data_IF_227322732603
#
_entry.id   IF_227322732603
#
_cell.length_a   1.000
_cell.length_b   1.000
_cell.length_c   1.000
_cell.angle_alpha   90.00
_cell.angle_beta   90.00
_cell.angle_gamma   90.00
#
_symmetry.space_group_name_H-M   'P 1'
#
loop_
_entity.id
_entity.type
_entity.pdbx_description
1 polymer ?
#
# COMPACT_ATOMS: atom_id res chain seq x y z
N UNK A 1 20.29 -13.83 25.40
CA UNK A 1 20.25 -15.10 24.10
C UNK A 1 20.40 -16.21 24.53
N UNK A 2 20.90 -16.91 25.81
CA UNK A 2 21.82 -18.04 26.20
C UNK A 2 20.79 -19.28 26.93
N UNK A 3 19.67 -18.62 27.26
CA UNK A 3 18.98 -19.70 28.17
C UNK A 3 18.21 -20.40 27.45
N UNK A 4 17.37 -20.15 26.19
CA UNK A 4 16.71 -21.08 25.04
C UNK A 4 17.09 -22.27 24.31
N UNK A 5 18.79 -21.60 24.25
CA UNK A 5 19.38 -23.48 23.42
C UNK A 5 19.77 -24.50 24.66
N UNK A 6 19.80 -24.14 26.19
CA UNK A 6 19.87 -25.16 27.00
C UNK A 6 18.62 -25.72 27.08
N UNK A 7 17.85 -25.05 26.77
CA UNK A 7 16.52 -26.32 27.50
C UNK A 7 16.10 -26.63 25.76
N UNK A 8 16.80 -26.43 25.02
CA UNK A 8 16.61 -27.79 23.77
C UNK A 8 17.00 -28.77 23.66
N UNK A 9 18.48 -28.71 24.61
CA UNK A 9 19.29 -29.33 24.52
C UNK A 9 19.43 -30.62 25.46
N UNK A 10 18.42 -30.21 26.07
CA UNK A 10 18.21 -31.10 27.54
C UNK A 10 16.98 -32.20 26.92
N UNK A 11 16.15 -32.18 26.05
CA UNK A 11 14.98 -32.76 25.81
C UNK A 11 15.43 -34.09 24.87
N UNK A 12 16.15 -34.15 23.99
CA UNK A 12 16.94 -35.00 23.07
C UNK A 12 18.00 -35.76 23.77
N UNK A 13 18.53 -35.60 25.02
CA UNK A 13 19.33 -36.88 25.13
C UNK A 13 19.14 -37.80 25.52
N UNK A 14 18.87 -39.06 24.87
CA UNK A 14 18.71 -40.11 25.81
C UNK A 14 20.73 -40.58 25.87
N UNK A 15 20.94 -40.62 26.67
CA UNK A 15 22.20 -40.75 26.98
C UNK A 15 22.76 -42.92 26.86
N UNK A 16 22.82 -43.44 26.50
CA UNK A 16 23.44 -44.77 26.47
C UNK A 16 25.56 -44.74 26.94
N UNK A 17 25.58 -45.74 27.83
CA UNK A 17 26.84 -45.62 28.37
C UNK A 17 27.93 -45.68 27.60
N UNK A 18 29.24 -45.27 28.69
CA UNK A 18 30.43 -44.64 27.77
C UNK A 18 31.72 -45.94 27.36
N UNK A 19 32.34 -45.92 26.65
CA UNK A 19 33.53 -47.12 26.08
C UNK A 19 34.63 -46.07 25.74
N UNK A 20 35.76 -45.79 26.16
CA UNK A 20 36.95 -45.53 26.20
C UNK A 20 37.64 -45.09 24.80
N UNK A 21 37.66 -43.37 25.04
CA UNK A 21 39.01 -42.68 23.80
C UNK A 21 40.49 -43.27 24.27
N UNK A 22 40.54 -43.37 23.13
CA UNK A 22 42.12 -42.43 23.44
C UNK A 22 42.51 -41.72 22.56
N UNK A 23 42.79 -41.03 21.74
CA UNK A 23 43.85 -39.72 21.63
C UNK A 23 44.38 -39.17 20.05
N UNK A 24 44.08 -38.25 19.86
CA UNK A 24 45.58 -37.17 19.24
C UNK A 24 44.77 -36.54 17.78
N UNK A 25 45.54 -35.49 17.64
CA UNK A 25 45.45 -34.29 17.38
C UNK A 25 45.65 -33.61 15.99
N UNK A 26 44.72 -32.52 15.75
CA UNK A 26 45.52 -31.85 14.84
C UNK A 26 45.06 -31.38 13.61
N UNK A 27 45.50 -29.81 12.52
CA UNK A 27 44.33 -29.52 11.87
C UNK A 27 45.26 -29.26 10.43
N UNK A 28 43.89 -28.51 9.51
CA UNK A 28 44.72 -27.79 8.50
C UNK A 28 43.32 -27.52 7.33
N UNK A 29 43.18 -26.93 6.84
CA UNK A 29 42.82 -25.65 5.69
C UNK A 29 43.88 -25.37 4.96
N UNK A 30 43.74 -25.45 3.45
CA UNK A 30 43.19 -24.05 3.14
C UNK A 30 42.90 -23.95 1.65
N UNK A 31 41.70 -22.86 1.17
CA UNK A 31 41.64 -22.03 0.24
C UNK A 31 42.05 -22.35 -1.34
N UNK A 32 40.77 -21.55 -2.47
CA UNK A 32 41.41 -20.90 -3.06
C UNK A 32 40.23 -20.82 -3.99
N UNK A 33 39.54 -19.27 -4.36
CA UNK A 33 39.20 -19.00 -5.27
C UNK A 33 39.89 -19.04 -7.11
N UNK A 34 38.99 -18.14 -8.09
CA UNK A 34 37.63 -18.00 -8.30
C UNK A 34 37.42 -18.15 -9.55
N UNK A 35 36.50 -17.85 -10.66
CA UNK A 35 35.80 -18.00 -11.86
C UNK A 35 34.74 -17.30 -12.15
N UNK A 36 34.37 -16.25 -12.57
CA UNK A 36 33.43 -15.45 -13.45
C UNK A 36 34.30 -16.02 -14.88
N UNK A 37 33.07 -15.84 -16.19
CA UNK A 37 32.45 -14.46 -16.31
C UNK A 37 31.20 -14.91 -16.70
N UNK A 38 30.45 -13.73 -17.30
CA UNK A 38 28.86 -14.37 -18.61
C UNK A 38 28.11 -13.35 -18.33
N UNK A 39 27.98 -12.59 -19.29
CA UNK A 39 27.32 -10.98 -19.80
C UNK A 39 25.76 -11.73 -20.34
N UNK A 40 24.20 -11.01 -20.45
CA UNK A 40 23.36 -10.58 -21.27
C UNK A 40 22.44 -11.73 -21.65
N UNK A 41 20.86 -10.41 -21.10
CA UNK A 41 20.75 -10.31 -22.10
C UNK A 41 19.03 -10.15 -21.26
N UNK A 42 18.84 -9.07 -22.26
CA UNK A 42 17.17 -8.59 -22.52
C UNK A 42 16.79 -9.33 -23.01
N UNK A 43 15.02 -9.31 -22.78
CA UNK A 43 14.02 -10.12 -23.29
C UNK A 43 12.84 -9.01 -23.49
N UNK A 44 12.89 -8.74 -24.88
CA UNK A 44 10.89 -8.30 -25.01
C UNK A 44 10.28 -9.28 -25.52
N UNK A 45 8.78 -9.37 -24.99
CA UNK A 45 7.78 -9.70 -26.08
C UNK A 45 6.56 -9.59 -26.16
N UNK A 46 6.48 -9.72 -27.33
CA UNK A 46 4.96 -9.50 -27.85
C UNK A 46 4.67 -9.95 -28.88
N UNK A 47 3.52 -10.57 -29.39
CA UNK A 47 2.67 -11.69 -29.16
C UNK A 47 2.25 -12.07 -29.96
N UNK A 48 0.98 -13.26 -29.86
CA UNK A 48 0.68 -14.37 -30.26
C UNK A 48 -0.96 -13.59 -30.32
N UNK A 49 -1.28 -13.84 -31.65
CA UNK A 49 -2.56 -13.43 -31.87
C UNK A 49 -3.73 -14.60 -32.59
N UNK A 50 -5.14 -15.23 -32.45
CA UNK A 50 -5.15 -15.49 -32.96
C UNK A 50 -7.08 -15.38 -32.56
N UNK A 51 -7.88 -14.70 -34.06
CA UNK A 51 -9.15 -14.18 -33.54
C UNK A 51 -10.00 -15.47 -34.00
N UNK A 52 -11.67 -15.43 -33.02
CA UNK A 52 -12.92 -15.49 -34.11
C UNK A 52 -13.87 -14.87 -33.18
N UNK A 53 -14.30 -14.30 -34.34
CA UNK A 53 -15.77 -14.06 -34.20
C UNK A 53 -16.97 -14.54 -33.69
N UNK A 54 -18.38 -13.75 -32.84
CA UNK A 54 -19.44 -14.17 -32.91
C UNK A 54 -20.09 -14.37 -31.85
N UNK A 55 -21.24 -13.47 -31.40
CA UNK A 55 -22.39 -13.61 -30.59
C UNK A 55 -23.21 -12.62 -31.31
N UNK A 56 -24.63 -13.02 -31.67
CA UNK A 56 -25.72 -13.33 -30.13
C UNK A 56 -26.91 -14.38 -30.41
N UNK A 57 -27.68 -14.74 -29.85
CA UNK A 57 -29.23 -14.77 -29.36
C UNK A 57 -29.48 -15.97 -28.31
N UNK A 58 -30.20 -15.47 -27.77
CA UNK A 58 -31.15 -16.07 -26.49
C UNK A 58 -32.10 -17.44 -27.38
N UNK A 59 -32.84 -18.08 -26.60
CA UNK A 59 -33.85 -18.07 -25.81
C UNK A 59 -34.30 -18.98 -24.55
N UNK A 60 -35.05 -18.65 -23.57
CA UNK A 60 -36.25 -19.30 -22.63
C UNK A 60 -37.35 -19.61 -22.97
N UNK A 61 -38.46 -20.05 -21.96
CA UNK A 61 -37.72 -20.18 -20.65
C UNK A 61 -38.81 -21.79 -20.11
N UNK A 62 -38.45 -22.38 -18.82
CA UNK A 62 -39.46 -23.07 -17.88
C UNK A 62 -39.22 -23.27 -16.62
N UNK A 63 -39.70 -22.77 -15.75
CA UNK A 63 -40.69 -22.70 -14.28
C UNK A 63 -40.78 -23.59 -13.65
N UNK A 64 -41.08 -23.38 -12.19
CA UNK A 64 -41.69 -24.03 -11.07
C UNK A 64 -40.72 -24.61 -9.91
N UNK A 65 -41.05 -24.46 -8.71
CA UNK A 65 -41.70 -23.65 -7.97
C UNK A 65 -41.31 -23.95 -6.14
N UNK A 66 -41.45 -23.31 -5.69
CA UNK A 66 -41.25 -23.96 -3.91
C UNK A 66 -42.62 -23.59 -3.52
N UNK A 67 -43.20 -23.63 -2.05
CA UNK A 67 -42.27 -23.67 -0.86
C UNK A 67 -43.02 -24.75 0.40
N UNK A 68 -42.06 -24.38 1.54
CA UNK A 68 -43.33 -24.70 2.23
C UNK A 68 -42.08 -25.26 4.37
N UNK A 69 -41.71 -24.79 5.21
CA UNK A 69 -41.55 -25.17 6.40
C UNK A 69 -42.64 -25.99 7.25
N UNK A 70 -42.63 -26.86 7.61
CA UNK A 70 -43.27 -26.44 9.82
C UNK A 70 -42.13 -26.48 10.80
N UNK A 71 -41.77 -26.71 11.67
CA UNK A 71 -41.37 -26.40 13.14
C UNK A 71 -41.94 -27.69 14.14
N UNK A 72 -41.55 -27.98 14.74
CA UNK A 72 -42.00 -28.52 16.37
C UNK A 72 -41.76 -29.96 16.89
N UNK A 73 -41.44 -29.59 18.04
CA UNK A 73 -41.42 -30.67 19.44
C UNK A 73 -42.62 -30.85 20.00
N UNK A 74 -43.28 -31.92 20.12
CA UNK A 74 -42.95 -32.17 21.43
C UNK A 74 -42.90 -33.97 21.82
N UNK A 75 -42.56 -34.64 23.20
CA UNK A 75 -42.79 -34.11 24.53
C UNK A 75 -43.33 -35.69 24.68
N UNK A 76 -42.54 -35.91 25.97
CA UNK A 76 -43.51 -37.21 27.09
C UNK A 76 -43.95 -38.54 26.66
N UNK A 77 -43.04 -39.28 27.43
CA UNK A 77 -43.63 -40.26 28.26
C UNK A 77 -44.76 -41.77 28.08
N UNK A 78 -44.19 -42.98 28.69
CA UNK A 78 -45.05 -43.32 28.81
C UNK A 78 -44.27 -44.94 29.48
N UNK A 79 -44.19 -45.57 30.61
CA UNK A 79 -43.68 -47.22 30.75
C UNK A 79 -44.51 -48.12 31.00
N UNK A 80 -43.83 -49.12 31.08
CA UNK A 80 -44.57 -50.44 31.48
C UNK A 80 -43.65 -51.29 32.60
N UNK A 81 -43.93 -51.52 33.32
CA UNK A 81 -43.63 -52.52 34.65
C UNK A 81 -43.85 -53.71 33.62
N UNK A 82 -43.25 -54.79 34.50
CA UNK A 82 -42.09 -55.20 35.18
C UNK A 82 -41.86 -56.24 35.82
N UNK A 83 -41.18 -56.96 36.34
CA UNK A 83 -40.71 -58.29 37.45
C UNK A 83 -39.25 -58.21 38.46
N UNK A 84 -39.86 -58.51 39.35
CA UNK A 84 -39.15 -58.34 40.52
C UNK A 84 -38.00 -59.78 40.62
N UNK A 85 -36.72 -59.74 41.06
CA UNK A 85 -36.41 -59.63 42.51
C UNK A 85 -34.94 -59.73 42.79
N UNK A 86 -34.36 -59.69 44.09
CA UNK A 86 -33.00 -59.03 44.24
C UNK A 86 -32.06 -59.39 44.67
N UNK A 87 -30.68 -59.20 44.64
CA UNK A 87 -29.54 -59.16 45.13
C UNK A 87 -28.49 -58.20 44.91
N UNK A 88 -28.33 -57.63 46.32
CA UNK A 88 -27.20 -57.01 46.69
C UNK A 88 -26.17 -55.76 46.33
N UNK A 89 -25.92 -54.55 46.01
CA UNK A 89 -25.33 -53.53 45.38
C UNK A 89 -23.44 -53.67 46.33
N UNK A 90 -22.79 -53.40 45.38
CA UNK A 90 -21.66 -52.53 46.30
C UNK A 90 -21.61 -51.00 46.05
N UNK A 91 -21.69 -49.97 46.74
CA UNK A 91 -20.83 -48.94 47.04
C UNK A 91 -20.21 -48.14 45.85
N UNK A 92 -21.02 -46.88 45.78
CA UNK A 92 -20.79 -45.58 45.41
C UNK A 92 -19.03 -45.03 45.87
N UNK A 93 -18.32 -44.75 44.87
CA UNK A 93 -16.65 -43.64 45.11
C UNK A 93 -17.40 -42.36 44.86
N UNK A 94 -17.49 -41.33 45.78
CA UNK A 94 -17.84 -39.92 45.77
C UNK A 94 -17.20 -39.31 44.95
N UNK A 95 -18.24 -38.17 44.16
CA UNK A 95 -16.85 -37.46 43.52
C UNK A 95 -16.36 -36.05 44.74
N UNK A 96 -15.37 -35.72 44.30
CA UNK A 96 -14.47 -34.61 45.10
C UNK A 96 -15.24 -33.19 44.45
N UNK A 97 -16.13 -32.31 45.59
CA UNK A 97 -16.38 -31.26 45.74
C UNK A 97 -16.13 -29.92 44.71
N UNK A 98 -16.43 -29.23 43.78
CA UNK A 98 -15.58 -28.42 42.78
C UNK A 98 -15.21 -27.03 44.50
N UNK A 99 -13.95 -26.71 44.62
CA UNK A 99 -13.61 -26.12 45.21
C UNK A 99 -13.45 -25.03 44.12
N UNK A 100 -13.48 -23.93 44.60
CA UNK A 100 -13.83 -22.24 43.74
C UNK A 100 -11.69 -22.38 43.63
N UNK A 101 -11.90 -22.08 42.26
CA UNK A 101 -10.13 -22.11 42.02
C UNK A 101 -9.47 -21.23 42.63
N UNK A 102 -8.52 -20.56 43.67
CA UNK A 102 -8.00 -19.32 44.01
C UNK A 102 -7.21 -19.06 42.54
N UNK A 103 -6.62 -17.53 42.82
CA UNK A 103 -5.90 -17.45 41.68
C UNK A 103 -4.41 -17.65 41.76
N UNK A 104 -4.28 -18.59 40.60
CA UNK A 104 -2.94 -19.65 40.01
C UNK A 104 -2.12 -18.53 39.96
N UNK A 105 -0.99 -18.29 40.56
CA UNK A 105 0.12 -18.08 40.57
C UNK A 105 1.12 -18.87 39.66
N UNK A 106 1.26 -18.81 38.40
CA UNK A 106 1.80 -19.56 37.71
C UNK A 106 1.30 -21.04 37.08
N UNK A 107 0.45 -21.12 36.34
CA UNK A 107 -0.38 -21.64 35.35
C UNK A 107 0.38 -21.58 34.09
N UNK A 108 1.60 -22.64 34.39
CA UNK A 108 2.05 -22.45 32.23
C UNK A 108 1.14 -22.63 31.34
N UNK A 109 0.54 -21.69 30.26
CA UNK A 109 -0.68 -22.39 29.35
C UNK A 109 -0.05 -23.30 28.40
N UNK A 110 -1.21 -24.51 28.43
CA UNK A 110 -0.88 -25.40 28.07
C UNK A 110 -1.90 -25.89 26.61
N UNK A 111 -1.17 -25.85 25.69
CA UNK A 111 -2.03 -26.25 24.37
C UNK A 111 -2.48 -27.78 23.89
N UNK A 112 -3.39 -28.25 23.62
CA UNK A 112 -3.79 -29.36 23.21
C UNK A 112 -3.12 -29.79 21.75
N UNK A 113 -2.63 -28.81 20.85
CA UNK A 113 -1.68 -29.03 19.63
C UNK A 113 -0.56 -27.72 19.76
N UNK A 114 0.34 -28.53 18.85
CA UNK A 114 1.17 -27.35 18.86
C UNK A 114 1.13 -26.14 18.15
N UNK A 115 0.08 -26.50 16.96
CA UNK A 115 -0.02 -25.36 15.99
C UNK A 115 -0.70 -24.14 16.67
N UNK A 116 -1.61 -24.67 17.91
CA UNK A 116 -2.44 -23.71 18.79
C UNK A 116 -1.24 -22.73 19.38
N UNK A 117 -0.67 -23.53 20.33
CA UNK A 117 0.62 -22.99 20.90
C UNK A 117 0.92 -21.56 20.35
N UNK A 118 1.37 -22.18 19.02
CA UNK A 118 2.50 -21.38 18.03
C UNK A 118 1.54 -20.25 17.51
N UNK A 119 0.14 -20.27 17.45
CA UNK A 119 -1.00 -19.39 16.88
C UNK A 119 -0.86 -18.22 18.34
N UNK A 120 -1.49 -19.25 19.35
CA UNK A 120 -1.65 -17.94 20.69
C UNK A 120 -0.27 -17.03 20.88
N UNK A 121 0.81 -17.72 20.79
CA UNK A 121 2.29 -17.09 21.03
C UNK A 121 2.09 -15.92 20.05
N UNK A 122 1.90 -16.43 18.76
CA UNK A 122 1.79 -15.13 17.56
C UNK A 122 1.29 -14.36 17.80
N UNK A 123 -0.36 -14.70 18.42
CA UNK A 123 -1.02 -13.48 18.89
C UNK A 123 -0.66 -12.58 20.55
N UNK A 124 -0.23 -13.35 21.11
CA UNK A 124 0.46 -12.79 21.98
C UNK A 124 1.65 -11.55 21.67
N UNK A 125 2.75 -12.19 20.70
CA UNK A 125 3.20 -11.25 20.77
C UNK A 125 3.00 -10.19 19.79
N UNK A 126 2.03 -10.37 18.30
CA UNK A 126 1.53 -9.25 18.23
C UNK A 126 1.14 -8.30 18.96
N UNK A 127 0.01 -8.34 20.17
CA UNK A 127 -0.58 -7.97 21.34
C UNK A 127 0.90 -6.69 21.67
N UNK A 128 1.77 -7.75 22.48
CA UNK A 128 2.62 -7.01 23.08
C UNK A 128 3.78 -6.51 21.93
N UNK A 129 3.85 -6.27 20.35
CA UNK A 129 4.61 -5.71 19.56
C UNK A 129 3.42 -3.96 19.75
N UNK A 130 2.24 -4.30 19.64
CA UNK A 130 0.87 -3.17 19.41
C UNK A 130 1.08 -2.09 21.07
N UNK A 131 1.14 -3.19 22.34
CA UNK A 131 1.41 -2.29 22.81
C UNK A 131 2.69 -1.48 23.82
N UNK A 132 3.48 -1.99 22.94
CA UNK A 132 5.23 -1.11 22.81
C UNK A 132 4.86 -0.10 22.04
N UNK A 133 4.57 -0.37 20.80
CA UNK A 133 4.03 0.96 19.63
C UNK A 133 2.88 1.70 20.70
N UNK A 134 2.05 1.76 21.33
CA UNK A 134 1.22 2.58 21.75
C UNK A 134 1.59 3.14 23.14
N UNK A 135 2.85 2.57 23.43
CA UNK A 135 3.51 3.12 24.63
C UNK A 135 4.57 4.54 23.93
N UNK A 136 4.68 4.70 22.86
CA UNK A 136 5.12 5.60 22.05
C UNK A 136 4.59 5.94 20.83
N UNK A 137 3.48 6.71 21.09
CA UNK A 137 2.73 7.18 20.31
C UNK A 137 3.16 8.40 18.83
N UNK A 138 3.18 7.83 17.66
CA UNK A 138 4.17 9.05 17.26
C UNK A 138 3.42 10.65 16.86
N UNK A 139 3.71 11.46 16.88
CA UNK A 139 3.42 13.18 16.37
C UNK A 139 2.94 13.49 14.91
N UNK A 140 1.73 13.96 15.01
CA UNK A 140 1.24 14.77 13.96
C UNK A 140 2.38 16.08 14.61
N UNK A 141 2.98 16.43 13.07
CA UNK A 141 4.12 17.23 12.96
C UNK A 141 3.37 18.67 13.11
N UNK A 142 3.45 19.37 13.94
CA UNK A 142 3.10 20.76 14.31
C UNK A 142 4.10 22.00 13.41
N UNK A 143 5.40 21.73 13.14
CA UNK A 143 6.33 22.58 12.16
C UNK A 143 6.42 22.05 10.74
N UNK A 144 6.12 21.39 10.17
CA UNK A 144 6.57 21.83 8.29
C UNK A 144 6.48 22.99 8.10
N UNK A 145 7.55 23.85 8.78
CA UNK A 145 7.70 24.83 7.97
C UNK A 145 7.15 26.33 7.63
N UNK A 146 7.41 27.68 7.83
CA UNK A 146 6.73 28.33 7.29
C UNK A 146 6.17 28.52 5.68
N UNK A 147 6.61 27.16 5.11
CA UNK A 147 6.14 26.97 3.88
C UNK A 147 4.72 26.42 4.09
N UNK A 148 3.93 26.33 4.95
CA UNK A 148 2.49 25.95 4.83
C UNK A 148 1.25 27.76 4.65
N UNK A 149 0.89 27.53 3.74
CA UNK A 149 -0.39 28.88 3.76
C UNK A 149 -1.24 28.15 3.75
N UNK A 150 -1.69 28.01 5.10
CA UNK A 150 -3.03 27.10 5.49
C UNK A 150 -4.12 28.56 4.95
N UNK A 151 -4.05 29.43 5.51
CA UNK A 151 -5.07 30.14 4.86
C UNK A 151 -5.55 31.00 3.22
N UNK A 152 -4.64 31.15 2.77
CA UNK A 152 -4.02 31.38 1.31
C UNK A 152 -4.48 30.60 0.57
N UNK A 153 -4.68 28.73 1.02
CA UNK A 153 -4.74 27.63 0.41
C UNK A 153 -6.40 27.65 0.39
N UNK A 154 -7.02 27.89 1.58
CA UNK A 154 -8.75 28.10 2.43
C UNK A 154 -9.15 28.84 1.03
N UNK A 155 -8.54 29.73 1.35
CA UNK A 155 -9.26 31.21 -0.01
C UNK A 155 -9.06 30.77 -1.51
N UNK A 156 -8.06 29.89 -1.63
CA UNK A 156 -7.94 29.55 -3.22
C UNK A 156 -9.19 28.30 -3.23
N UNK A 157 -9.29 28.02 -2.48
CA UNK A 157 -10.11 26.69 -2.89
C UNK A 157 -11.69 27.29 -2.56
N UNK A 158 -12.16 28.19 -2.07
CA UNK A 158 -13.32 28.93 -1.73
C UNK A 158 -13.55 29.72 -3.54
N UNK A 159 -12.41 30.30 -3.69
CA UNK A 159 -12.38 30.63 -4.90
C UNK A 159 -12.53 29.45 -6.25
N UNK A 160 -12.14 28.34 -6.28
CA UNK A 160 -12.13 27.17 -6.87
C UNK A 160 -13.80 26.64 -7.20
N UNK A 161 -14.29 26.75 -5.53
CA UNK A 161 -15.56 26.24 -5.70
C UNK A 161 -16.45 27.06 -5.56
N UNK A 162 -16.03 27.93 -5.49
CA UNK A 162 -17.47 29.15 -5.66
C UNK A 162 -18.34 29.32 -4.85
N UNK A 163 -19.50 29.92 -4.46
CA UNK A 163 -20.67 30.59 -3.80
C UNK A 163 -21.27 29.24 -3.93
N UNK A 164 -22.00 28.42 -4.98
CA UNK A 164 -22.31 27.72 -4.68
C UNK A 164 -22.22 25.96 -5.40
N UNK A 165 -21.30 25.53 -4.97
CA UNK A 165 -20.37 24.30 -6.05
C UNK A 165 -21.21 23.39 -5.47
N UNK A 166 -21.16 22.07 -7.02
CA UNK A 166 -21.52 21.35 -6.92
C UNK A 166 -21.06 20.24 -5.92
N UNK A 167 -22.27 19.20 -5.65
CA UNK A 167 -21.56 18.35 -4.76
C UNK A 167 -21.24 17.23 -5.34
N UNK A 168 -21.15 16.75 -6.40
CA UNK A 168 -20.39 16.24 -6.92
C UNK A 168 -18.82 16.66 -7.03
N UNK A 169 -18.13 18.11 -7.26
CA UNK A 169 -17.10 18.04 -6.95
C UNK A 169 -16.14 18.76 -8.42
N UNK A 170 -15.17 19.05 -8.54
CA UNK A 170 -14.79 19.30 -9.54
C UNK A 170 -13.21 18.91 -9.48
N UNK A 171 -12.42 18.17 -11.17
CA UNK A 171 -10.90 18.28 -10.82
C UNK A 171 -10.27 19.74 -11.42
N UNK A 172 -9.41 19.92 -10.76
CA UNK A 172 -8.68 21.01 -11.26
C UNK A 172 -7.70 20.62 -12.44
N UNK A 173 -7.56 22.17 -13.04
CA UNK A 173 -6.86 21.92 -13.85
C UNK A 173 -4.92 21.72 -13.34
N UNK A 174 -4.00 21.21 -14.41
CA UNK A 174 -2.81 21.79 -13.83
C UNK A 174 -2.08 22.45 -13.10
N UNK A 175 -2.32 23.55 -13.68
CA UNK A 175 -1.90 24.43 -12.68
C UNK A 175 -2.54 25.44 -12.00
N UNK A 176 -3.97 24.57 -11.65
CA UNK A 176 -4.71 24.96 -9.79
C UNK A 176 -4.47 24.23 -9.24
N UNK A 177 -3.48 23.25 -9.43
CA UNK A 177 -3.48 21.65 -8.83
C UNK A 177 -2.25 22.10 -8.01
N UNK A 178 -0.39 22.57 -9.06
CA UNK A 178 0.50 22.91 -9.13
C UNK A 178 -0.05 24.11 -7.78
N UNK A 179 -0.60 25.36 -8.14
CA UNK A 179 -0.76 26.38 -6.81
C UNK A 179 -1.31 25.71 -5.83
N UNK A 180 -2.35 25.15 -5.75
CA UNK A 180 -2.63 24.47 -4.51
C UNK A 180 -1.80 23.39 -3.50
N UNK A 181 -1.23 22.85 -3.98
CA UNK A 181 -0.31 22.10 -3.30
C UNK A 181 1.28 22.61 -3.26
N UNK A 182 1.56 23.78 -4.16
CA UNK A 182 2.54 24.71 -3.40
C UNK A 182 2.42 25.43 -2.17
N UNK A 183 1.15 25.93 -1.78
CA UNK A 183 0.43 26.12 -0.04
C UNK A 183 1.14 25.21 1.10
N UNK A 184 1.21 23.86 0.36
CA UNK A 184 2.01 23.01 1.48
C UNK A 184 3.44 22.96 1.02
N UNK A 185 4.14 23.38 0.42
CA UNK A 185 5.30 23.22 0.05
C UNK A 185 5.78 22.07 -1.20
N UNK A 186 4.47 21.81 -1.29
CA UNK A 186 4.58 20.40 -2.51
C UNK A 186 4.57 20.86 -3.68
N UNK A 187 6.10 21.07 -4.37
CA UNK A 187 6.38 22.20 -5.82
C UNK A 187 6.28 20.85 -6.64
N UNK A 188 5.35 20.68 -7.64
CA UNK A 188 5.18 19.68 -8.99
C UNK A 188 5.85 20.45 -9.51
N UNK A 189 7.03 19.78 -10.50
CA UNK A 189 7.31 20.17 -11.96
C UNK A 189 6.81 20.23 -12.90
N UNK A 190 6.99 21.75 -13.34
CA UNK A 190 6.47 22.28 -14.37
C UNK A 190 6.31 21.34 -16.06
N UNK A 191 5.28 21.70 -16.33
CA UNK A 191 5.57 20.77 -17.80
C UNK A 191 5.00 22.35 -18.66
N UNK A 192 5.34 22.30 -19.63
CA UNK A 192 5.47 23.46 -20.46
C UNK A 192 5.20 22.96 -21.43
N UNK A 193 3.56 23.65 -22.12
CA UNK A 193 3.03 23.29 -24.02
C UNK A 193 3.75 23.53 -25.12
N UNK A 194 4.01 22.15 -26.07
CA UNK A 194 4.72 22.49 -26.96
C UNK A 194 3.34 22.10 -28.05
N UNK A 195 2.80 23.37 -28.22
CA UNK A 195 1.23 22.96 -29.71
C UNK A 195 2.55 22.57 -31.08
N UNK A 196 3.46 23.20 -31.23
CA UNK A 196 4.45 22.66 -32.19
C UNK A 196 5.86 22.66 -32.42
N UNK A 197 6.72 22.16 -32.90
CA UNK A 197 8.01 21.43 -32.59
C UNK A 197 8.84 23.05 -32.21
N UNK A 198 8.28 24.03 -32.75
CA UNK A 198 9.27 25.52 -32.47
C UNK A 198 9.17 25.87 -30.75
N UNK A 199 7.69 25.58 -30.54
CA UNK A 199 7.39 25.80 -28.75
C UNK A 199 7.92 24.98 -28.14
N UNK A 200 8.21 23.86 -28.94
CA UNK A 200 8.90 22.37 -27.95
C UNK A 200 10.04 22.70 -27.27
N UNK A 201 10.91 23.54 -28.23
CA UNK A 201 12.09 24.09 -28.72
C UNK A 201 12.35 25.12 -27.51
N UNK A 202 11.63 26.29 -27.39
CA UNK A 202 11.84 27.28 -26.68
C UNK A 202 10.90 26.99 -25.55
N UNK A 203 10.75 25.65 -24.96
CA UNK A 203 9.78 25.24 -24.05
C UNK A 203 11.53 24.25 -23.32
N UNK A 204 11.97 23.59 -24.04
CA UNK A 204 13.51 22.83 -23.02
C UNK A 204 14.61 23.87 -23.17
N UNK A 205 14.32 25.14 -24.20
CA UNK A 205 15.40 26.10 -23.83
C UNK A 205 15.30 26.49 -22.53
N UNK A 206 14.27 26.75 -21.98
CA UNK A 206 13.57 27.62 -20.44
C UNK A 206 13.86 26.34 -19.30
N UNK A 207 13.30 25.51 -19.99
CA UNK A 207 13.67 23.78 -18.85
C UNK A 207 14.91 23.83 -18.85
N UNK A 208 16.08 23.75 -19.58
CA UNK A 208 17.39 23.36 -19.63
C UNK A 208 16.76 21.69 -20.32
N UNK A 209 18.03 21.21 -20.50
CA UNK A 209 18.55 19.33 -21.01
C UNK A 209 18.62 18.65 -20.03
N UNK A 210 18.97 17.53 -19.78
CA UNK A 210 18.13 16.87 -20.73
C UNK A 210 16.27 17.06 -20.58
N UNK A 211 15.83 16.82 -21.82
CA UNK A 211 14.18 17.06 -21.15
C UNK A 211 13.38 15.19 -21.39
N UNK A 212 11.91 15.66 -21.51
CA UNK A 212 11.06 14.55 -21.48
C UNK A 212 9.82 15.28 -22.87
N UNK A 213 9.87 15.03 -23.42
CA UNK A 213 8.74 15.20 -24.57
C UNK A 213 7.18 14.11 -24.21
N UNK A 214 6.36 14.69 -24.01
CA UNK A 214 5.04 13.58 -23.79
C UNK A 214 3.78 13.94 -24.18
N UNK A 215 2.97 13.23 -24.21
CA UNK A 215 1.20 13.90 -23.99
C UNK A 215 0.77 14.18 -23.07
N UNK A 216 -0.73 14.92 -22.83
CA UNK A 216 -1.48 15.17 -22.01
C UNK A 216 -3.03 14.87 -22.40
N UNK A 217 -2.76 13.91 -23.36
CA UNK A 217 -4.52 13.93 -24.29
C UNK A 217 -5.14 12.81 -23.17
N UNK A 218 -6.24 13.06 -22.48
CA UNK A 218 -7.21 11.99 -21.82
C UNK A 218 -7.08 10.65 -22.23
N UNK A 219 -7.43 10.53 -23.46
CA UNK A 219 -7.88 9.42 -24.16
C UNK A 219 -6.74 8.30 -24.34
N UNK A 220 -5.05 9.17 -23.89
CA UNK A 220 -3.96 8.30 -23.86
C UNK A 220 -3.46 8.14 -22.47
N UNK A 221 -4.14 8.37 -21.32
CA UNK A 221 -3.67 8.46 -20.03
C UNK A 221 -3.13 7.29 -19.39
N UNK A 222 -3.95 5.96 -19.89
CA UNK A 222 -3.67 4.66 -19.54
C UNK A 222 -3.26 3.66 -20.38
N UNK A 223 -2.59 4.25 -21.59
CA UNK A 223 -1.99 4.15 -22.62
C UNK A 223 -0.05 4.29 -22.92
N UNK A 224 0.81 3.83 -21.95
CA UNK A 224 1.73 3.97 -21.77
C UNK A 224 2.53 3.06 -22.64
N UNK A 225 2.00 2.08 -23.00
CA UNK A 225 2.18 0.98 -23.94
C UNK A 225 2.07 1.62 -25.71
N UNK A 226 1.57 2.63 -25.56
CA UNK A 226 2.10 3.13 -27.28
C UNK A 226 2.85 3.97 -27.22
N UNK A 227 3.77 4.59 -26.27
CA UNK A 227 4.58 5.38 -26.38
C UNK A 227 4.28 6.75 -26.26
N UNK A 228 3.59 7.14 -25.44
CA UNK A 228 3.37 8.60 -25.78
C UNK A 228 4.15 9.55 -24.83
N UNK A 229 5.63 8.76 -24.11
CA UNK A 229 7.12 9.51 -23.80
C UNK A 229 7.58 9.18 -24.07
N UNK A 230 8.48 10.13 -24.48
CA UNK A 230 9.91 10.28 -25.14
C UNK A 230 11.08 10.52 -23.77
N UNK A 231 11.66 10.09 -23.71
CA UNK A 231 12.68 11.21 -22.63
C UNK A 231 14.14 10.84 -23.24
N UNK A 232 15.13 11.30 -21.61
CA UNK A 232 16.28 11.37 -22.23
C UNK A 232 16.26 12.20 -23.47
N UNK A 233 15.93 13.47 -24.09
CA UNK A 233 16.03 14.42 -24.71
C UNK A 233 17.28 14.89 -24.63
N UNK A 234 18.42 14.60 -25.25
CA UNK A 234 19.72 15.73 -25.16
C UNK A 234 19.71 17.00 -25.50
N UNK A 235 18.89 17.61 -26.45
CA UNK A 235 19.40 18.54 -27.17
C UNK A 235 18.02 18.80 -28.10
N UNK A 236 17.84 20.05 -29.06
CA UNK A 236 17.22 20.47 -30.08
C UNK A 236 16.85 19.12 -31.10
N UNK A 237 17.96 18.74 -31.83
CA UNK A 237 17.96 17.60 -32.85
C UNK A 237 17.01 16.66 -32.51
N UNK A 238 17.18 15.72 -31.33
CA UNK A 238 16.81 14.85 -30.38
C UNK A 238 15.50 14.55 -30.52
N UNK A 239 14.86 16.33 -29.80
CA UNK A 239 13.68 16.96 -29.83
C UNK A 239 12.74 16.58 -30.75
N UNK A 240 13.32 17.75 -31.75
CA UNK A 240 12.70 17.60 -33.52
C UNK A 240 12.20 16.24 -33.47
N UNK A 241 12.74 15.51 -33.74
CA UNK A 241 12.93 14.13 -34.05
C UNK A 241 11.57 13.26 -33.25
N UNK A 242 11.96 13.54 -32.08
CA UNK A 242 11.20 12.59 -31.32
C UNK A 242 9.66 13.04 -31.02
N UNK A 243 9.78 14.96 -31.64
CA UNK A 243 8.10 15.50 -32.02
C UNK A 243 7.26 14.55 -32.87
N UNK A 244 8.28 14.93 -34.41
CA UNK A 244 7.54 14.09 -35.45
C UNK A 244 7.57 12.68 -35.44
N UNK A 245 8.29 11.88 -34.73
CA UNK A 245 8.09 10.32 -34.27
C UNK A 245 6.44 10.33 -33.54
N UNK A 246 6.68 11.22 -32.28
CA UNK A 246 5.01 11.09 -32.14
C UNK A 246 3.98 11.38 -32.17
N UNK A 247 4.06 12.60 -32.99
CA UNK A 247 2.98 13.13 -34.16
C UNK A 247 2.66 12.00 -34.92
N UNK A 248 3.46 11.71 -35.74
CA UNK A 248 3.18 10.41 -36.78
C UNK A 248 2.21 9.25 -36.45
N UNK A 249 2.98 8.71 -34.96
CA UNK A 249 2.70 7.34 -34.57
C UNK A 249 1.73 7.66 -33.64
N UNK A 250 0.93 8.89 -32.75
CA UNK A 250 0.04 9.11 -32.43
C UNK A 250 -1.49 9.84 -32.61
N UNK A 251 -1.17 10.84 -33.47
CA UNK A 251 -1.95 11.65 -34.36
C UNK A 251 -1.42 13.01 -34.10
N UNK A 252 -2.32 14.02 -34.23
CA UNK A 252 -2.49 15.68 -34.70
C UNK A 252 -1.49 16.25 -33.47
N UNK A 253 -0.95 17.12 -33.13
CA UNK A 253 -0.42 18.11 -31.99
C UNK A 253 -1.65 18.69 -30.94
N UNK A 254 -3.28 19.03 -31.82
CA UNK A 254 -4.33 19.27 -31.36
C UNK A 254 -4.60 18.07 -30.44
N UNK A 255 -4.64 16.91 -31.23
CA UNK A 255 -4.89 15.70 -30.31
C UNK A 255 -4.75 15.32 -29.04
N UNK A 256 -3.24 15.44 -28.96
CA UNK A 256 -1.98 14.98 -28.61
C UNK A 256 -1.78 15.84 -27.21
N UNK A 257 -1.63 17.13 -27.36
CA UNK A 257 -1.75 18.19 -26.30
C UNK A 257 -0.55 18.15 -25.69
N UNK A 258 0.95 18.24 -26.44
CA UNK A 258 2.14 17.70 -26.24
C UNK A 258 2.90 18.79 -25.15
N UNK A 259 3.69 18.44 -24.27
CA UNK A 259 4.40 19.08 -22.94
C UNK A 259 5.66 18.67 -22.97
N UNK A 260 6.91 19.33 -22.73
CA UNK A 260 7.80 19.79 -22.57
C UNK A 260 8.39 19.55 -20.71
N UNK A 261 9.03 18.93 -20.16
CA UNK A 261 9.01 18.84 -19.21
C UNK A 261 11.02 18.44 -18.43
N UNK A 262 11.56 19.00 -17.79
CA UNK A 262 12.58 18.66 -17.45
C UNK A 262 12.90 17.14 -16.90
N UNK A 263 13.81 16.66 -17.08
CA UNK A 263 14.11 15.27 -16.04
C UNK A 263 14.39 15.19 -15.00
N UNK A 264 13.46 14.67 -14.24
CA UNK A 264 13.97 14.54 -12.77
C UNK A 264 15.39 13.41 -12.81
N UNK A 265 15.66 13.53 -11.26
CA UNK A 265 17.54 12.62 -10.89
C UNK A 265 16.71 11.73 -11.21
N UNK A 266 17.82 10.38 -11.41
CA UNK A 266 17.21 8.76 -11.51
C UNK A 266 17.40 8.29 -9.73
N UNK A 267 15.55 8.10 -9.94
CA UNK A 267 15.35 7.59 -8.22
C UNK A 267 14.41 6.13 -8.56
N UNK A 268 13.60 6.25 -7.63
CA UNK A 268 12.49 5.12 -7.74
C UNK A 268 11.20 5.87 -7.77
N UNK A 269 10.19 5.45 -8.80
CA UNK A 269 9.22 6.15 -8.77
C UNK A 269 8.06 5.50 -8.15
N UNK A 270 7.40 6.72 -7.37
CA UNK A 270 6.41 6.13 -5.97
C UNK A 270 5.25 6.72 -6.73
N UNK A 271 4.03 6.53 -6.06
CA UNK A 271 2.60 7.21 -5.78
C UNK A 271 2.09 7.47 -4.83
N UNK A 272 1.99 8.75 -4.55
CA UNK A 272 1.36 9.23 -2.67
C UNK A 272 0.13 9.75 -3.54
N UNK A 273 -1.37 9.03 -2.79
CA UNK A 273 -2.63 9.42 -3.18
C UNK A 273 -2.94 9.58 -1.44
N UNK A 274 -3.92 10.73 -1.50
CA UNK A 274 -5.07 10.81 -0.19
C UNK A 274 -6.49 10.70 -0.92
N UNK A 275 -7.24 10.21 -0.13
CA UNK A 275 -8.72 10.56 -0.46
C UNK A 275 -9.80 9.87 0.67
N UNK A 276 -11.11 10.82 0.63
CA UNK A 276 -11.80 10.39 1.54
C UNK A 276 -12.11 9.68 1.63
N UNK A 277 -12.76 8.54 1.83
CA UNK A 277 -13.57 7.14 2.28
C UNK A 277 -15.02 7.07 2.92
N UNK A 278 -15.71 6.44 2.11
CA UNK A 278 -16.94 6.66 3.07
C UNK A 278 -16.88 6.26 4.63
N UNK A 279 -16.30 5.26 4.75
CA UNK A 279 -16.24 4.50 6.16
C UNK A 279 -15.17 4.80 6.96
N UNK A 280 -14.03 5.36 6.06
CA UNK A 280 -12.91 5.51 7.01
C UNK A 280 -12.49 6.58 7.31
N UNK A 281 -13.08 7.51 6.56
CA UNK A 281 -12.75 9.24 6.47
C UNK A 281 -11.81 9.57 5.37
N UNK A 282 -10.57 10.32 5.87
CA UNK A 282 -9.91 10.32 5.44
C UNK A 282 -8.66 9.81 5.29
N UNK A 283 -7.91 8.98 4.18
CA UNK A 283 -7.08 8.50 4.12
C UNK A 283 -5.78 8.43 3.06
N UNK A 284 -4.33 8.28 3.89
CA UNK A 284 -3.57 8.55 3.01
C UNK A 284 -3.06 7.16 2.63
N UNK A 285 -2.76 6.98 0.98
CA UNK A 285 -1.84 5.89 0.42
C UNK A 285 -0.82 6.22 0.05
N UNK A 286 0.20 4.89 -0.19
CA UNK A 286 1.50 5.02 -0.85
C UNK A 286 1.51 3.41 -1.33
N UNK A 287 2.59 3.76 -2.64
CA UNK A 287 2.58 2.45 -3.39
C UNK A 287 4.28 2.86 -4.29
N UNK A 288 4.44 1.88 -4.91
CA UNK A 288 5.27 2.08 -6.14
C UNK A 288 4.54 2.48 -7.11
N UNK A 289 5.35 3.17 -8.33
CA UNK A 289 4.65 3.44 -9.64
C UNK A 289 4.51 2.22 -10.40
N UNK A 290 3.51 1.92 -11.21
CA UNK A 290 3.42 1.22 -12.19
C UNK A 290 3.47 -0.37 -11.75
N UNK A 291 3.33 -1.05 -12.68
CA UNK A 291 3.06 -2.89 -12.28
C UNK A 291 2.64 -3.22 -10.29
N UNK A 292 3.78 -2.70 -9.79
CA UNK A 292 3.32 -3.20 -8.15
C UNK A 292 2.54 -3.02 -7.72
N UNK A 293 2.17 -1.41 -7.95
CA UNK A 293 0.73 -0.98 -7.51
C UNK A 293 -0.60 -1.51 -8.23
N UNK A 294 -0.45 -1.22 -9.31
CA UNK A 294 -1.12 -1.21 -10.49
C UNK A 294 -2.16 -3.05 -10.64
N UNK A 295 -0.88 -3.89 -10.98
CA UNK A 295 -0.83 -5.49 -11.17
C UNK A 295 -0.89 -6.16 -9.60
N UNK A 296 -0.38 -5.87 -8.87
CA UNK A 296 -0.18 -6.73 -7.77
C UNK A 296 -0.73 -6.23 -6.42
N UNK A 297 -1.25 -4.94 -6.58
CA UNK A 297 -2.43 -4.79 -5.25
C UNK A 297 -0.99 -3.85 -4.20
N UNK A 298 -0.05 -3.54 -4.27
CA UNK A 298 0.99 -3.52 -3.26
C UNK A 298 1.03 -1.95 -2.86
N UNK A 299 -0.16 -1.64 -2.81
CA UNK A 299 -0.44 -0.60 -1.85
C UNK A 299 -0.91 -0.39 -0.06
N UNK A 300 -0.05 1.03 0.64
CA UNK A 300 -0.33 0.78 1.82
C UNK A 300 -1.32 1.66 2.62
N UNK A 301 -1.94 1.76 3.24
CA UNK A 301 -2.79 3.02 3.81
C UNK A 301 -2.58 3.22 5.05
N UNK A 302 -2.76 4.79 5.83
CA UNK A 302 -3.02 5.22 6.97
C UNK A 302 -4.30 6.16 6.88
N UNK A 303 -4.86 6.25 7.88
CA UNK A 303 -5.79 7.64 8.31
C UNK A 303 -5.07 8.61 8.64
N UNK A 304 -5.90 9.86 7.94
CA UNK A 304 -5.22 10.93 8.44
C UNK A 304 -5.97 11.70 9.57
N UNK A 305 -5.53 12.57 10.42
CA UNK A 305 -4.44 13.01 10.47
C UNK A 305 -2.95 12.00 10.91
N UNK A 306 -1.82 11.28 9.88
CA UNK A 306 -0.66 10.53 9.73
C UNK A 306 0.17 11.34 10.87
N UNK A 307 0.51 10.45 11.78
CA UNK A 307 2.15 10.82 12.65
C UNK A 307 3.25 10.42 11.79
N UNK A 308 4.51 11.24 12.01
CA UNK A 308 5.84 10.71 11.66
C UNK A 308 5.87 9.46 11.55
N UNK A 309 5.22 8.70 11.95
CA UNK A 309 5.42 7.26 12.65
C UNK A 309 5.07 6.31 11.80
N UNK A 310 3.49 6.90 11.58
CA UNK A 310 2.27 6.29 10.19
C UNK A 310 3.36 6.58 8.97
N UNK A 311 3.91 7.57 8.47
CA UNK A 311 4.61 7.70 7.40
C UNK A 311 5.93 7.10 7.30
N UNK A 312 6.73 6.62 8.43
CA UNK A 312 7.92 5.76 8.32
C UNK A 312 7.33 4.07 7.86
N UNK A 313 6.43 3.94 8.62
CA UNK A 313 5.53 2.43 8.85
C UNK A 313 5.00 2.27 7.51
N UNK A 314 3.86 3.14 6.98
CA UNK A 314 3.97 3.15 5.61
C UNK A 314 4.13 2.75 4.27
N UNK A 315 5.83 3.35 4.27
CA UNK A 315 6.79 3.11 3.12
C UNK A 315 7.36 2.26 3.44
N UNK A 316 7.69 1.51 4.85
CA UNK A 316 8.17 -0.12 4.99
C UNK A 316 7.04 -1.17 4.75
N UNK A 317 6.06 -0.84 4.91
CA UNK A 317 4.65 -2.22 5.08
C UNK A 317 4.18 -2.40 3.50
N UNK A 318 4.84 -1.74 2.22
CA UNK A 318 4.53 -2.29 0.83
C UNK A 318 5.82 -3.39 0.85
N UNK A 319 5.54 -4.50 0.22
CA UNK A 319 5.80 -5.62 -0.42
C UNK A 319 7.71 -5.17 -1.15
N UNK A 320 7.11 -4.14 -1.83
CA UNK A 320 8.40 -3.75 -2.83
C UNK A 320 9.15 -2.63 -2.15
N UNK A 321 9.30 -2.26 -0.98
CA UNK A 321 9.65 -1.32 0.25
C UNK A 321 11.00 -1.59 0.44
N UNK A 322 11.45 -2.92 -0.02
CA UNK A 322 13.55 -3.12 -0.08
C UNK A 322 13.81 -2.41 -1.70
N UNK A 323 13.14 -2.16 -2.38
CA UNK A 323 13.80 -0.88 -3.84
C UNK A 323 14.12 0.28 -3.04
N UNK A 324 13.29 0.54 -1.88
CA UNK A 324 13.93 2.29 -1.77
C UNK A 324 14.65 2.16 -0.81
N UNK A 325 15.43 0.53 0.07
CA UNK A 325 16.30 0.75 0.87
C UNK A 325 17.56 0.54 0.10
N UNK A 326 18.14 0.48 -1.18
CA UNK A 326 18.81 -0.75 -1.95
C UNK A 326 18.74 -1.93 -2.36
N UNK A 327 18.37 -2.09 -3.45
CA UNK A 327 18.10 -3.05 -4.25
C UNK A 327 19.21 -4.08 -5.09
N UNK A 328 20.19 -4.94 -5.60
CA UNK A 328 21.01 -5.15 -6.25
C UNK A 328 21.76 -4.52 -6.47
N UNK A 329 22.15 -3.88 -5.25
CA UNK A 329 23.37 -2.83 -5.20
C UNK A 329 23.17 -0.83 -5.73
N UNK A 330 21.82 -0.96 -5.66
CA UNK A 330 21.17 0.20 -5.94
C UNK A 330 21.39 1.03 -4.77
N UNK A 331 21.79 2.91 -4.80
CA UNK A 331 22.22 3.40 -3.40
C UNK A 331 20.76 3.40 -2.73
N UNK A 332 20.24 3.36 -1.51
CA UNK A 332 19.22 3.85 -0.82
C UNK A 332 18.33 4.97 -1.17
N UNK A 333 17.38 4.98 -1.49
CA UNK A 333 16.65 6.56 -2.02
C UNK A 333 16.19 7.23 -0.52
N UNK A 334 15.99 8.45 -1.27
CA UNK A 334 15.88 9.47 0.40
C UNK A 334 14.52 9.78 0.61
N UNK A 335 14.08 8.30 1.75
CA UNK A 335 12.90 8.04 2.55
C UNK A 335 12.30 9.03 3.15
N UNK A 336 13.54 10.35 3.78
CA UNK A 336 13.07 10.60 4.55
C UNK A 336 12.48 12.33 3.72
N UNK A 337 12.82 12.26 3.09
CA UNK A 337 12.01 13.34 1.66
C UNK A 337 10.79 12.92 1.69
N UNK A 338 10.37 11.81 1.17
CA UNK A 338 9.42 10.97 0.91
C UNK A 338 8.30 11.02 2.44
N UNK A 339 8.72 10.59 3.65
CA UNK A 339 7.99 11.03 4.78
C UNK A 339 7.82 12.22 5.11
N UNK A 340 8.59 13.15 4.65
CA UNK A 340 8.30 14.55 4.54
C UNK A 340 7.06 15.15 3.70
N UNK A 341 6.95 14.44 2.29
CA UNK A 341 5.86 14.84 1.63
C UNK A 341 4.96 13.60 1.82
N UNK A 342 4.78 12.77 2.54
CA UNK A 342 3.41 12.10 2.94
C UNK A 342 2.50 12.78 4.15
N UNK A 343 3.83 12.99 4.82
CA UNK A 343 3.31 14.10 5.79
C UNK A 343 2.84 15.74 5.37
N UNK A 344 2.91 16.25 4.41
CA UNK A 344 2.35 17.73 3.71
C UNK A 344 1.36 17.20 3.14
N UNK A 345 0.93 16.04 2.64
CA UNK A 345 -0.21 15.60 1.91
C UNK A 345 -1.22 15.08 3.00
N UNK A 346 -1.16 14.72 4.49
CA UNK A 346 -1.79 14.53 5.32
C UNK A 346 -2.46 15.76 5.85
N UNK A 347 -0.95 16.71 6.19
CA UNK A 347 -2.02 18.56 6.56
C UNK A 347 -2.53 18.84 5.60
N UNK A 348 -2.37 18.80 4.52
CA UNK A 348 -3.26 19.56 3.34
C UNK A 348 -4.66 19.09 3.47
N UNK A 349 -4.78 17.30 3.64
CA UNK A 349 -6.32 17.07 3.48
C UNK A 349 -7.08 17.18 4.89
N UNK A 350 -6.14 17.34 6.08
CA UNK A 350 -6.67 17.27 7.46
C UNK A 350 -6.90 18.78 7.53
N UNK A 351 -6.30 19.89 7.04
CA UNK A 351 -7.01 20.99 6.92
C UNK A 351 -7.61 21.75 5.93
N UNK A 352 -7.93 20.86 4.94
CA UNK A 352 -8.89 21.15 3.78
C UNK A 352 -9.77 20.29 3.25
N UNK A 353 -10.77 19.65 4.37
CA UNK A 353 -11.84 18.53 3.75
C UNK A 353 -12.88 18.52 2.70
N UNK A 354 -12.39 19.81 1.83
CA UNK A 354 -12.63 19.75 0.66
C UNK A 354 -11.71 19.02 -0.39
N UNK A 355 -10.29 18.80 0.47
CA UNK A 355 -9.79 18.17 -0.54
C UNK A 355 -10.13 16.50 -0.90
N UNK A 356 -11.20 16.27 -1.34
CA UNK A 356 -12.22 14.82 -1.76
C UNK A 356 -11.31 13.78 -2.10
N UNK A 357 -9.71 14.23 -3.03
CA UNK A 357 -9.04 13.35 -3.43
C UNK A 357 -7.91 14.44 -4.27
N UNK A 358 -6.25 14.03 -3.57
CA UNK A 358 -5.22 14.21 -4.21
C UNK A 358 -4.04 12.77 -4.75
N UNK A 359 -3.68 12.95 -5.74
CA UNK A 359 -2.74 11.85 -6.31
C UNK A 359 -1.26 12.48 -7.36
N UNK A 360 -0.63 12.27 -6.86
CA UNK A 360 0.67 12.73 -7.25
C UNK A 360 1.56 11.12 -7.25
N UNK A 361 1.39 11.41 -8.76
CA UNK A 361 2.11 10.45 -9.82
C UNK A 361 2.61 10.55 -10.88
N UNK A 362 3.80 10.44 -11.40
CA UNK A 362 4.85 9.36 -10.50
C UNK A 362 5.28 10.54 -9.31
N UNK A 363 6.12 10.47 -8.37
CA UNK A 363 7.03 11.04 -7.61
C UNK A 363 8.29 10.16 -7.64
N UNK A 364 9.16 10.48 -8.20
CA UNK A 364 10.68 9.87 -8.25
C UNK A 364 11.01 10.17 -6.97
N UNK A 365 11.70 9.36 -6.28
CA UNK A 365 12.31 9.42 -5.60
C UNK A 365 13.84 8.89 -5.53
N UNK A 366 14.76 10.24 -5.14
CA UNK A 366 16.00 10.02 -5.72
C UNK A 366 17.10 9.74 -4.69
N UNK A 367 18.41 9.77 -4.78
CA UNK A 367 19.13 9.69 -3.13
C UNK A 367 19.32 10.59 -2.98
N UNK A 368 19.02 12.05 -3.43
CA UNK A 368 18.92 13.27 -2.51
C UNK A 368 17.50 13.70 -2.74
N UNK A 369 16.95 13.83 -1.81
CA UNK A 369 15.41 14.58 -2.11
C UNK A 369 14.00 13.94 -3.51
N UNK A 370 13.45 14.52 -3.48
CA UNK A 370 12.36 13.68 -4.44
C UNK A 370 11.98 15.09 -5.58
N UNK A 371 11.38 14.26 -6.49
CA UNK A 371 10.56 15.02 -7.51
C UNK A 371 8.78 14.60 -8.21
N UNK A 372 7.89 15.48 -7.75
CA UNK A 372 6.23 15.50 -8.12
C UNK A 372 6.91 15.69 -9.25
N UNK A 373 6.49 14.94 -10.30
CA UNK A 373 6.53 14.86 -12.27
C UNK A 373 5.07 15.46 -12.36
N UNK A 374 3.87 14.60 -11.55
CA UNK A 374 2.46 15.06 -11.82
C UNK A 374 1.56 15.19 -10.49
N UNK A 375 0.57 15.50 -10.73
CA UNK A 375 -0.44 15.59 -9.86
C UNK A 375 -2.08 15.93 -10.33
N UNK A 376 -2.75 15.59 -9.69
CA UNK A 376 -4.63 15.57 -10.11
C UNK A 376 -5.15 15.98 -8.68
N UNK A 377 -5.69 16.89 -8.26
CA UNK A 377 -6.41 16.93 -7.10
C UNK A 377 -8.19 17.10 -7.73
N UNK A 378 -8.86 16.86 -6.89
CA UNK A 378 -10.05 17.17 -7.00
C UNK A 378 -10.95 17.63 -5.89
N UNK A 379 -11.39 18.89 -5.50
CA UNK A 379 -12.24 19.58 -4.98
C UNK A 379 -13.93 19.03 -4.71
N UNK A 380 -14.55 18.81 -3.82
CA UNK A 380 -15.93 18.83 -3.38
C UNK A 380 -16.34 19.89 -2.65
N UNK A 381 -17.67 20.43 -2.37
CA UNK A 381 -18.14 20.20 -0.51
C UNK A 381 -17.90 18.94 0.22
N UNK A 382 -17.02 19.79 1.33
CA UNK A 382 -17.31 18.93 2.37
C UNK A 382 -18.08 17.90 2.97
N UNK A 383 -18.26 16.49 3.13
CA UNK A 383 -19.33 16.02 2.69
C UNK A 383 -20.38 16.26 4.35
N UNK A 384 -21.22 15.92 4.29
CA UNK A 384 -22.10 16.73 5.11
C UNK A 384 -21.42 15.33 6.21
N UNK A 385 -21.10 15.90 8.02
CA UNK A 385 -21.22 14.74 8.59
C UNK A 385 -22.15 14.37 9.13
N UNK A 386 -22.66 13.12 9.01
CA UNK A 386 -23.67 12.60 9.46
C UNK A 386 -23.36 11.64 10.93
N UNK A 387 -22.07 11.80 10.62
CA UNK A 387 -21.52 11.36 12.26
C UNK A 387 -21.89 12.28 13.65
N UNK A 388 -23.37 12.23 13.91
CA UNK A 388 -23.26 12.64 15.24
C UNK A 388 -23.72 11.72 16.09
N UNK A 389 -22.80 10.65 16.37
CA UNK A 389 -22.87 9.56 17.34
C UNK A 389 -21.55 8.48 16.98
N UNK A 390 -20.95 8.12 18.54
CA UNK A 390 -20.12 7.30 18.22
C UNK A 390 -20.14 5.63 17.69
N UNK A 391 -19.11 5.77 16.33
CA UNK A 391 -19.43 4.60 15.39
C UNK A 391 -19.03 3.36 16.54
N UNK A 392 -19.99 2.35 16.34
CA UNK A 392 -20.45 0.97 16.64
C UNK A 392 -20.14 0.10 15.90
N UNK A 393 -19.51 -1.06 16.00
CA UNK A 393 -18.96 -1.89 15.45
C UNK A 393 -20.60 -2.44 15.15
N UNK A 394 -21.07 -3.15 14.46
CA UNK A 394 -22.39 -3.92 14.28
C UNK A 394 -21.68 -5.27 15.24
N UNK A 395 -22.58 -5.56 16.05
CA UNK A 395 -22.61 -7.40 16.86
C UNK A 395 -23.11 -7.69 15.79
N UNK A 396 -22.79 -8.55 14.97
CA UNK A 396 -23.43 -9.74 14.00
C UNK A 396 -23.27 -11.04 14.92
#
# INVERSE_FOLDING_TARGET
MGGLAQALAAATSTAAPPAHRPSGPGPQAPSAAPGAPGGSAARILAPASDGRTGAPGDPAPSTTRAPGHPAASPGRALAAEGARSPGRAPVSEAAPSPGRPAPDAGRIPAYPAAERAVRALAEAVKYAQWRRQAATPGKVPEFLDDTIDEHGTAALIGRLLGPDPDPRGRPLTHDEACELLAGYGIAVRPALPAPDPEAAVAAAGQLGYPVALKTTAPHLRHRADLGGVRLDLAGENALRRAYDELTDLLGTPAELRPVVQAMAPRGVDTVVRASIDAAAGAVLSFGLAGAPSELLGDTAHRLVPATDRDAAELIRSIKAAPVLFGWRGSAPADTAALEELLLRVSRLVDDHPEVVSAALEPVVVATHGLTVLGASVRLAPPPARSDLGPRRLPSY
#
